data_IF_693331915888
#
_entry.id   IF_693331915888
#
_cell.length_a   1.000
_cell.length_b   1.000
_cell.length_c   1.000
_cell.angle_alpha   90.00
_cell.angle_beta   90.00
_cell.angle_gamma   90.00
#
_symmetry.space_group_name_H-M   'P 1'
#
loop_
_entity.id
_entity.type
_entity.pdbx_description
1 polymer ?
#
# COMPACT_ATOMS: atom_id res chain seq x y z
N UNK A 1 -21.34 -22.10 -24.63
CA UNK A 1 -21.60 -20.83 -24.62
C UNK A 1 -20.31 -20.05 -23.79
N UNK A 2 -20.37 -18.94 -24.60
CA UNK A 2 -19.55 -17.47 -24.51
C UNK A 2 -19.35 -17.10 -25.82
N UNK A 3 -20.45 -15.76 -26.39
CA UNK A 3 -20.47 -14.68 -27.35
C UNK A 3 -19.42 -13.73 -27.24
N UNK A 4 -18.69 -13.62 -28.68
CA UNK A 4 -17.44 -12.90 -29.39
C UNK A 4 -18.27 -11.37 -29.46
N UNK A 5 -18.82 -10.14 -28.50
CA UNK A 5 -19.17 -9.21 -28.77
C UNK A 5 -18.35 -8.26 -29.58
N UNK A 6 -17.99 -8.50 -30.80
CA UNK A 6 -17.32 -7.32 -31.47
C UNK A 6 -18.40 -6.39 -32.07
N UNK A 7 -17.82 -5.05 -32.42
CA UNK A 7 -18.76 -3.74 -31.91
C UNK A 7 -18.43 -3.35 -33.49
N UNK A 8 -19.72 -3.96 -34.36
CA UNK A 8 -19.52 -3.01 -35.51
C UNK A 8 -20.16 -1.80 -35.86
N UNK A 9 -19.70 -0.79 -37.04
CA UNK A 9 -20.46 0.46 -36.76
C UNK A 9 -21.23 0.71 -37.74
N UNK A 10 -22.37 1.13 -37.24
CA UNK A 10 -23.57 1.34 -38.14
C UNK A 10 -23.84 1.77 -39.61
N UNK A 11 -23.63 1.34 -41.11
CA UNK A 11 -23.96 2.46 -42.14
C UNK A 11 -25.45 2.67 -42.12
N UNK A 12 -25.21 4.13 -42.06
CA UNK A 12 -26.91 4.81 -42.30
C UNK A 12 -27.00 4.94 -43.73
N UNK A 13 -28.55 4.24 -43.80
CA UNK A 13 -29.10 4.10 -45.47
C UNK A 13 -29.83 5.07 -45.60
N UNK A 14 -29.51 5.84 -47.05
CA UNK A 14 -29.85 6.60 -47.71
C UNK A 14 -31.88 5.99 -48.10
N UNK A 15 -32.65 7.13 -47.71
CA UNK A 15 -34.04 6.57 -48.06
C UNK A 15 -34.29 7.82 -48.79
N UNK A 16 -35.35 6.96 -50.76
CA UNK A 16 -35.80 7.74 -51.13
C UNK A 16 -36.85 7.75 -50.54
N UNK A 17 -37.75 9.39 -51.17
CA UNK A 17 -38.83 9.69 -51.07
C UNK A 17 -39.42 10.97 -51.78
N UNK A 18 -39.66 10.74 -52.80
CA UNK A 18 -40.76 11.32 -53.71
C UNK A 18 -41.94 12.27 -53.21
N UNK A 19 -41.60 13.70 -53.86
CA UNK A 19 -42.93 13.99 -54.52
C UNK A 19 -42.99 15.37 -54.99
N UNK A 20 -43.30 15.75 -56.19
CA UNK A 20 -43.50 16.85 -56.78
C UNK A 20 -44.62 18.15 -56.48
N UNK A 21 -44.21 18.85 -56.07
CA UNK A 21 -45.27 20.26 -55.87
C UNK A 21 -44.58 21.36 -56.57
N UNK A 22 -45.36 21.70 -57.61
CA UNK A 22 -45.27 23.08 -59.01
C UNK A 22 -45.70 24.01 -58.23
N UNK A 23 -44.68 24.65 -57.87
CA UNK A 23 -45.44 26.44 -57.52
C UNK A 23 -44.47 27.14 -58.41
N UNK A 24 -44.61 27.72 -59.65
CA UNK A 24 -44.15 28.51 -60.45
C UNK A 24 -44.59 29.96 -59.31
N UNK A 25 -43.00 30.30 -59.19
CA UNK A 25 -43.45 31.72 -58.30
C UNK A 25 -41.89 32.26 -58.86
N UNK A 26 -42.26 33.82 -59.49
CA UNK A 26 -41.17 34.22 -60.51
C UNK A 26 -40.37 34.80 -59.28
N UNK A 27 -39.19 34.81 -58.62
CA UNK A 27 -37.96 35.37 -57.90
C UNK A 27 -37.13 36.24 -59.03
N UNK A 28 -37.37 37.06 -58.61
CA UNK A 28 -36.98 37.98 -59.07
C UNK A 28 -35.23 37.86 -58.98
N UNK A 29 -34.58 37.96 -59.89
CA UNK A 29 -32.45 37.83 -59.73
C UNK A 29 -32.33 38.66 -59.04
N UNK A 30 -31.98 38.59 -57.72
CA UNK A 30 -31.19 39.44 -56.99
C UNK A 30 -30.14 38.85 -57.04
N UNK A 31 -29.17 39.97 -57.93
CA UNK A 31 -27.75 39.51 -57.93
C UNK A 31 -26.99 38.80 -57.02
N UNK A 32 -26.30 38.05 -56.91
CA UNK A 32 -25.38 37.17 -56.30
C UNK A 32 -24.67 38.01 -55.64
N UNK A 33 -24.52 38.13 -54.31
CA UNK A 33 -23.47 38.83 -53.42
C UNK A 33 -22.23 38.41 -54.08
N UNK A 34 -21.33 39.29 -54.22
CA UNK A 34 -20.06 39.40 -54.62
C UNK A 34 -19.17 38.46 -54.16
N UNK A 35 -18.33 37.47 -54.16
CA UNK A 35 -17.36 36.88 -53.17
C UNK A 35 -16.44 37.93 -52.65
N UNK A 36 -16.11 38.50 -51.09
CA UNK A 36 -15.20 39.23 -50.63
C UNK A 36 -14.10 38.85 -51.48
N UNK A 37 -13.17 40.14 -51.79
CA UNK A 37 -11.92 40.02 -52.26
C UNK A 37 -11.35 38.84 -51.40
N UNK A 38 -10.94 37.82 -51.98
CA UNK A 38 -9.66 37.11 -50.90
C UNK A 38 -8.80 37.59 -51.51
N UNK A 39 -7.80 38.00 -49.79
CA UNK A 39 -6.68 38.42 -50.28
C UNK A 39 -5.59 37.60 -49.76
N UNK A 40 -4.96 36.63 -50.84
CA UNK A 40 -4.15 35.70 -50.73
C UNK A 40 -2.83 35.82 -49.62
N UNK A 41 -2.65 37.21 -49.65
CA UNK A 41 -1.21 38.12 -48.79
C UNK A 41 -1.58 37.54 -47.13
N UNK A 42 -2.97 37.79 -46.84
CA UNK A 42 -3.33 37.65 -45.57
C UNK A 42 -3.02 36.15 -44.96
N UNK A 43 -2.77 35.30 -45.95
CA UNK A 43 -2.22 33.57 -45.30
C UNK A 43 -0.85 33.76 -44.96
N UNK A 44 -0.20 34.75 -45.78
CA UNK A 44 1.40 34.92 -45.69
C UNK A 44 1.94 35.82 -44.29
N UNK A 45 0.90 36.25 -43.65
CA UNK A 45 1.13 36.79 -42.30
C UNK A 45 0.43 36.05 -40.99
N UNK A 46 0.45 34.95 -41.22
CA UNK A 46 -0.22 33.71 -40.15
C UNK A 46 1.36 33.29 -39.87
N UNK A 47 2.01 33.07 -40.89
CA UNK A 47 3.22 32.42 -40.11
C UNK A 47 4.12 33.19 -38.93
N UNK A 48 4.36 34.38 -39.47
CA UNK A 48 5.07 35.64 -39.10
C UNK A 48 4.26 35.99 -37.81
N UNK A 49 3.34 35.74 -37.60
CA UNK A 49 2.34 36.38 -36.54
C UNK A 49 2.25 35.00 -35.46
N UNK A 50 2.36 33.51 -35.79
CA UNK A 50 2.31 32.75 -35.18
C UNK A 50 3.95 32.18 -34.58
N UNK A 51 5.05 32.90 -35.27
CA UNK A 51 6.45 33.27 -34.89
C UNK A 51 6.58 34.18 -33.59
N UNK A 52 6.14 35.40 -34.18
CA UNK A 52 5.90 36.49 -33.17
C UNK A 52 5.22 35.99 -31.69
N UNK A 53 4.30 35.46 -31.83
CA UNK A 53 2.95 34.75 -30.38
C UNK A 53 3.93 33.99 -29.69
N UNK A 54 4.45 32.96 -30.56
CA UNK A 54 5.66 31.89 -30.21
C UNK A 54 6.74 32.46 -28.90
N UNK A 55 7.41 33.14 -29.77
CA UNK A 55 8.47 34.22 -29.39
C UNK A 55 7.87 34.65 -27.63
N UNK A 56 6.98 35.75 -27.88
CA UNK A 56 6.66 36.46 -26.72
C UNK A 56 5.56 35.19 -25.38
N UNK A 57 5.24 34.02 -25.70
CA UNK A 57 4.94 33.03 -24.59
C UNK A 57 6.45 32.60 -24.32
N UNK A 58 7.10 32.57 -25.31
CA UNK A 58 8.56 32.02 -24.59
C UNK A 58 9.32 33.04 -23.50
N UNK A 59 8.85 34.64 -23.93
CA UNK A 59 9.60 35.31 -23.31
C UNK A 59 8.84 36.15 -22.24
N UNK A 60 7.62 36.17 -22.11
CA UNK A 60 6.23 36.76 -21.80
C UNK A 60 6.04 35.85 -20.45
N UNK A 61 5.98 34.40 -20.35
CA UNK A 61 5.88 32.93 -19.67
C UNK A 61 7.07 33.37 -18.52
N UNK A 62 6.55 33.57 -17.28
CA UNK A 62 7.24 33.43 -16.30
C UNK A 62 7.91 31.99 -15.92
N UNK A 63 9.23 32.53 -15.27
CA UNK A 63 9.27 30.74 -14.71
C UNK A 63 8.62 30.16 -13.90
N UNK A 64 8.26 28.91 -13.63
CA UNK A 64 7.81 28.64 -12.42
C UNK A 64 8.24 28.64 -11.12
N UNK A 65 7.70 29.29 -10.30
CA UNK A 65 8.44 29.64 -9.11
C UNK A 65 7.80 28.53 -8.45
N UNK A 66 8.89 27.41 -8.43
CA UNK A 66 8.26 25.81 -7.72
C UNK A 66 8.67 26.16 -5.94
N UNK A 67 7.92 26.58 -5.25
CA UNK A 67 7.35 26.22 -3.57
C UNK A 67 8.14 25.22 -3.19
N UNK A 68 9.65 24.23 -3.89
CA UNK A 68 9.93 23.18 -3.43
C UNK A 68 10.65 23.78 -1.45
N UNK A 69 10.46 23.57 -0.68
CA UNK A 69 11.11 23.28 0.53
C UNK A 69 12.07 23.26 0.39
N UNK A 70 13.24 23.14 1.43
CA UNK A 70 15.07 22.53 1.76
C UNK A 70 14.27 21.17 2.06
N UNK A 71 15.25 20.27 1.57
CA UNK A 71 15.06 18.72 1.50
C UNK A 71 15.51 18.60 2.64
N UNK A 72 14.60 17.18 3.22
CA UNK A 72 15.22 16.81 4.60
C UNK A 72 16.28 15.86 4.41
N UNK A 73 17.45 15.65 5.31
CA UNK A 73 18.77 15.16 4.92
C UNK A 73 18.24 13.62 5.85
N UNK A 74 18.32 12.56 5.05
CA UNK A 74 17.97 10.98 5.55
C UNK A 74 19.26 10.46 5.26
N UNK A 75 19.71 10.12 6.44
CA UNK A 75 21.30 9.46 6.58
C UNK A 75 20.92 7.95 5.46
N UNK A 76 21.69 7.86 5.08
CA UNK A 76 21.50 6.78 4.12
C UNK A 76 21.22 5.39 4.91
N UNK A 77 22.31 5.10 6.21
CA UNK A 77 22.06 4.08 7.21
C UNK A 77 20.38 3.89 7.40
N UNK A 78 19.37 4.86 7.48
CA UNK A 78 18.13 4.64 7.93
C UNK A 78 17.46 4.37 6.78
N UNK A 79 18.13 3.74 4.95
CA UNK A 79 17.10 3.55 4.29
C UNK A 79 17.98 2.32 3.89
N UNK A 80 17.38 1.20 5.07
CA UNK A 80 17.42 -0.56 4.82
C UNK A 80 16.54 -0.79 4.07
N UNK A 81 16.90 -1.53 2.53
CA UNK A 81 15.78 -2.12 1.87
C UNK A 81 15.88 -3.42 1.78
N UNK A 82 16.89 -4.44 2.89
CA UNK A 82 16.70 -5.31 3.08
C UNK A 82 16.25 -6.48 4.03
N UNK A 83 15.74 -7.50 3.71
CA UNK A 83 14.90 -7.81 4.81
C UNK A 83 15.43 -7.72 6.25
N UNK A 84 14.85 -7.77 7.24
CA UNK A 84 15.24 -7.99 8.73
C UNK A 84 16.01 -9.02 8.62
N UNK A 85 15.26 -10.29 8.46
CA UNK A 85 16.15 -11.35 8.56
C UNK A 85 16.60 -11.91 7.30
N UNK A 86 18.02 -12.28 7.42
CA UNK A 86 18.99 -12.55 5.85
C UNK A 86 17.95 -13.89 5.46
N UNK A 87 18.02 -13.29 4.46
CA UNK A 87 16.76 -14.30 3.31
C UNK A 87 17.65 -15.70 2.56
N UNK A 88 18.00 -16.12 3.49
CA UNK A 88 18.21 -17.60 3.02
C UNK A 88 17.77 -19.01 3.57
N UNK A 89 17.22 -19.67 2.15
CA UNK A 89 16.68 -21.02 2.40
C UNK A 89 17.21 -22.22 3.24
N UNK A 90 18.38 -21.45 4.28
CA UNK A 90 19.65 -22.24 4.84
C UNK A 90 18.22 -22.87 6.19
N UNK A 91 18.50 -23.92 6.62
CA UNK A 91 17.65 -23.89 8.16
C UNK A 91 18.62 -23.22 9.07
N UNK A 92 17.32 -23.07 9.71
CA UNK A 92 17.90 -21.77 10.81
C UNK A 92 19.04 -22.55 11.96
N UNK A 93 20.31 -21.96 12.06
CA UNK A 93 21.25 -22.25 12.90
C UNK A 93 21.16 -21.66 14.08
N UNK A 94 22.10 -22.66 15.15
CA UNK A 94 22.07 -21.61 16.33
C UNK A 94 23.63 -21.81 16.46
N UNK A 95 24.02 -20.78 17.26
CA UNK A 95 25.49 -20.31 17.86
C UNK A 95 25.52 -20.81 19.15
N UNK A 96 26.38 -21.88 19.05
CA UNK A 96 26.55 -22.70 20.85
C UNK A 96 28.29 -22.39 20.68
N UNK A 97 28.76 -21.87 21.79
CA UNK A 97 30.07 -22.08 21.83
C UNK A 97 31.16 -21.29 20.84
N UNK A 98 30.03 -20.45 19.89
CA UNK A 98 30.94 -19.96 18.92
C UNK A 98 30.78 -20.86 17.62
N UNK A 99 30.15 -21.76 18.18
CA UNK A 99 29.96 -22.83 16.40
C UNK A 99 28.43 -22.93 16.48
N UNK A 100 28.33 -22.95 14.83
CA UNK A 100 26.77 -22.61 14.52
C UNK A 100 26.17 -24.65 14.41
N UNK A 101 25.31 -24.33 14.74
CA UNK A 101 24.56 -25.71 15.31
C UNK A 101 23.48 -26.07 14.33
N UNK A 102 22.98 -27.18 13.92
CA UNK A 102 21.71 -27.14 13.21
C UNK A 102 20.67 -27.96 14.29
N UNK A 103 19.56 -27.70 14.52
CA UNK A 103 18.48 -28.12 15.59
C UNK A 103 18.79 -29.68 15.94
N UNK A 104 18.71 -30.48 15.18
CA UNK A 104 18.60 -31.78 15.30
C UNK A 104 19.85 -32.52 15.53
N UNK A 105 21.26 -31.76 15.79
CA UNK A 105 22.33 -32.18 16.10
C UNK A 105 22.22 -32.27 17.57
N UNK A 106 21.48 -31.40 18.33
CA UNK A 106 21.30 -31.57 19.78
C UNK A 106 19.75 -32.32 19.98
N UNK A 107 18.73 -32.26 19.23
CA UNK A 107 17.46 -32.40 19.63
C UNK A 107 17.34 -34.32 18.86
N UNK A 108 18.35 -34.69 18.29
CA UNK A 108 18.23 -36.54 17.95
C UNK A 108 18.34 -37.34 19.64
N UNK A 109 19.18 -36.37 20.65
CA UNK A 109 19.61 -37.41 21.33
C UNK A 109 18.70 -37.09 22.87
N UNK A 110 17.45 -36.25 22.70
CA UNK A 110 16.55 -36.65 23.70
C UNK A 110 15.07 -35.89 23.29
N UNK A 111 13.77 -36.49 24.21
CA UNK A 111 12.65 -36.19 23.72
C UNK A 111 12.47 -34.92 24.55
N UNK A 112 11.48 -34.24 23.29
CA UNK A 112 11.21 -32.75 24.19
C UNK A 112 9.62 -33.37 24.88
N UNK A 113 9.14 -33.04 25.55
CA UNK A 113 7.79 -33.32 25.77
C UNK A 113 6.68 -32.53 25.29
N UNK A 114 5.54 -32.92 24.59
CA UNK A 114 4.90 -31.56 23.98
C UNK A 114 4.41 -30.77 24.24
N UNK A 115 4.25 -30.41 25.49
CA UNK A 115 4.08 -29.81 26.53
C UNK A 115 4.67 -29.01 27.56
N UNK A 116 5.36 -28.09 26.56
CA UNK A 116 6.39 -27.13 27.30
C UNK A 116 5.39 -25.64 28.32
N UNK A 117 5.29 -26.42 29.79
CA UNK A 117 5.12 -25.56 30.63
C UNK A 117 6.60 -24.89 31.56
N UNK A 118 7.36 -25.44 31.17
CA UNK A 118 8.57 -25.63 31.79
C UNK A 118 9.51 -24.37 31.50
N UNK A 119 10.90 -24.30 32.82
CA UNK A 119 11.83 -23.35 32.31
C UNK A 119 12.41 -23.99 31.37
N UNK A 120 12.80 -23.08 30.30
CA UNK A 120 13.96 -23.74 29.20
C UNK A 120 15.16 -23.62 29.90
N UNK A 121 16.29 -25.18 29.62
CA UNK A 121 17.36 -24.79 30.10
C UNK A 121 18.23 -24.29 28.65
N UNK A 122 17.84 -23.98 27.47
CA UNK A 122 18.70 -23.80 26.21
C UNK A 122 17.12 -23.20 25.62
N UNK A 123 17.46 -22.14 24.30
CA UNK A 123 16.66 -21.44 23.66
C UNK A 123 16.07 -20.36 24.92
N UNK A 124 16.60 -19.98 25.82
CA UNK A 124 16.47 -19.34 26.87
C UNK A 124 16.37 -17.69 26.21
N UNK A 125 17.11 -17.53 24.92
CA UNK A 125 17.30 -16.06 24.14
C UNK A 125 15.64 -16.12 22.81
N UNK A 126 14.57 -17.23 23.20
CA UNK A 126 13.60 -17.22 22.06
C UNK A 126 12.25 -16.95 23.28
N UNK A 127 11.64 -15.76 22.95
CA UNK A 127 10.52 -15.01 23.43
C UNK A 127 9.35 -15.28 22.20
N UNK A 128 8.36 -16.30 22.93
CA UNK A 128 6.95 -16.30 21.69
C UNK A 128 5.71 -15.56 22.44
N UNK A 129 5.86 -14.70 21.45
CA UNK A 129 4.63 -12.90 21.41
C UNK A 129 3.82 -13.56 20.36
N UNK A 130 3.40 -14.63 19.96
CA UNK A 130 2.80 -15.39 18.73
C UNK A 130 0.84 -15.91 19.56
N UNK A 131 0.63 -15.04 20.15
CA UNK A 131 -0.58 -15.10 21.18
C UNK A 131 -1.00 -16.44 21.60
N UNK A 132 -2.29 -17.37 20.51
CA UNK A 132 -2.63 -18.64 21.10
C UNK A 132 -1.35 -19.80 20.98
N UNK A 133 -0.48 -19.25 19.93
CA UNK A 133 0.87 -20.75 19.02
C UNK A 133 1.91 -20.04 20.15
N UNK A 134 2.09 -19.87 21.27
CA UNK A 134 3.17 -19.83 22.62
C UNK A 134 3.53 -21.03 22.53
N UNK A 135 3.72 -22.11 21.63
CA UNK A 135 4.37 -23.43 21.74
C UNK A 135 5.40 -23.37 20.64
N UNK A 136 6.54 -24.15 20.50
CA UNK A 136 7.08 -24.86 19.98
C UNK A 136 6.87 -25.42 18.71
N UNK A 137 6.09 -26.80 19.46
CA UNK A 137 5.59 -27.95 18.74
C UNK A 137 4.22 -27.32 17.76
N UNK A 138 3.43 -25.97 17.80
CA UNK A 138 2.76 -25.47 17.15
C UNK A 138 2.84 -25.18 16.17
N UNK A 139 4.49 -25.23 15.71
CA UNK A 139 4.78 -25.23 14.27
C UNK A 139 6.21 -26.43 13.62
N UNK A 140 7.09 -26.81 15.13
CA UNK A 140 8.02 -27.48 14.69
C UNK A 140 7.50 -28.78 14.90
N UNK A 141 7.89 -29.67 14.26
CA UNK A 141 7.78 -30.99 14.17
C UNK A 141 8.45 -31.54 15.18
N UNK A 142 7.71 -32.87 16.54
CA UNK A 142 8.36 -33.00 18.06
C UNK A 142 9.18 -33.63 17.80
N UNK A 143 9.36 -34.33 16.89
CA UNK A 143 10.84 -35.24 16.14
C UNK A 143 11.92 -34.73 15.46
N UNK A 144 11.65 -33.84 14.51
CA UNK A 144 12.31 -33.18 13.85
C UNK A 144 12.47 -32.14 13.11
N UNK A 145 13.04 -31.24 14.43
CA UNK A 145 13.10 -29.64 14.43
C UNK A 145 13.52 -29.07 13.20
N UNK A 146 14.94 -29.76 12.24
CA UNK A 146 14.26 -29.27 10.79
C UNK A 146 13.68 -28.94 9.95
N UNK A 147 11.79 -29.68 10.57
CA UNK A 147 10.90 -29.53 10.11
C UNK A 147 9.83 -28.97 10.33
N UNK A 148 8.81 -28.35 9.38
CA UNK A 148 7.69 -27.54 10.30
C UNK A 148 6.43 -28.63 10.12
N UNK A 149 5.18 -28.25 11.37
CA UNK A 149 4.06 -29.16 11.08
C UNK A 149 2.73 -28.60 10.66
N UNK A 150 1.99 -28.75 10.17
CA UNK A 150 0.69 -28.15 10.31
C UNK A 150 -0.46 -29.16 10.89
N UNK A 151 -1.64 -28.43 11.33
CA UNK A 151 -2.26 -29.21 11.94
C UNK A 151 -2.96 -30.63 11.86
N UNK A 152 -2.89 -30.81 10.29
CA UNK A 152 -3.17 -32.35 10.35
C UNK A 152 -1.68 -33.00 10.29
N UNK A 153 -0.96 -32.63 10.47
CA UNK A 153 0.35 -33.28 10.83
C UNK A 153 1.42 -33.51 9.58
N UNK A 154 0.61 -32.84 8.43
CA UNK A 154 1.37 -32.89 7.30
C UNK A 154 3.01 -32.00 7.83
N UNK A 155 4.05 -32.38 7.30
CA UNK A 155 5.54 -31.79 7.17
C UNK A 155 5.47 -31.23 6.23
N UNK A 156 7.00 -29.72 6.76
CA UNK A 156 6.79 -28.64 6.14
C UNK A 156 8.49 -28.65 5.92
N UNK A 157 9.19 -28.41 5.05
CA UNK A 157 10.22 -27.40 5.20
C UNK A 157 9.86 -25.95 5.14
N UNK A 158 11.91 -25.87 5.31
CA UNK A 158 11.11 -23.93 5.92
C UNK A 158 11.10 -23.32 4.80
N UNK A 159 11.46 -23.55 3.51
CA UNK A 159 11.56 -23.03 2.62
C UNK A 159 9.43 -22.59 2.21
N UNK A 160 8.51 -23.18 2.70
CA UNK A 160 7.24 -23.59 2.92
C UNK A 160 6.39 -22.59 4.19
N UNK A 161 7.31 -22.14 4.64
CA UNK A 161 6.92 -21.30 5.84
C UNK A 161 5.57 -19.77 5.84
N UNK A 162 5.56 -19.66 4.21
CA UNK A 162 4.02 -19.27 4.06
C UNK A 162 3.06 -20.11 3.90
N UNK A 163 2.87 -21.64 3.88
CA UNK A 163 1.96 -22.70 3.58
C UNK A 163 1.32 -22.88 5.41
N UNK A 164 2.85 -22.66 5.91
CA UNK A 164 2.31 -22.72 7.81
C UNK A 164 1.58 -21.68 8.13
N UNK A 165 2.17 -20.66 7.60
CA UNK A 165 1.47 -19.18 8.25
C UNK A 165 0.01 -19.35 8.25
N UNK A 166 0.04 -19.46 6.60
CA UNK A 166 -1.30 -19.38 6.18
C UNK A 166 -2.68 -20.33 7.09
N UNK A 167 -2.41 -21.03 7.77
CA UNK A 167 -3.59 -21.50 8.48
C UNK A 167 -4.33 -20.90 9.53
N UNK A 168 -3.95 -19.98 9.94
CA UNK A 168 -4.08 -18.82 10.80
C UNK A 168 -4.24 -17.67 9.91
N UNK A 169 -3.35 -17.03 9.50
CA UNK A 169 -3.53 -15.67 8.40
C UNK A 169 -3.44 -15.84 7.35
N UNK A 170 -4.58 -16.35 7.01
CA UNK A 170 -5.43 -16.64 5.68
C UNK A 170 -6.05 -15.44 4.88
N UNK A 171 -6.01 -14.35 5.30
CA UNK A 171 -5.99 -12.90 4.79
C UNK A 171 -4.63 -12.36 3.67
N UNK A 172 -3.88 -12.53 4.69
CA UNK A 172 -2.51 -11.86 4.59
C UNK A 172 -1.86 -13.06 3.38
N UNK A 173 -1.71 -14.27 3.53
CA UNK A 173 -1.39 -15.07 2.87
C UNK A 173 -1.84 -15.35 1.22
N UNK A 174 -3.33 -15.07 1.27
CA UNK A 174 -4.16 -14.38 -0.05
C UNK A 174 -3.79 -13.28 -0.75
N UNK A 175 -3.41 -12.41 0.62
CA UNK A 175 -3.11 -10.71 0.05
C UNK A 175 -1.24 -10.86 -0.80
N UNK A 176 -0.27 -11.77 0.14
CA UNK A 176 1.06 -12.23 -0.44
C UNK A 176 0.71 -13.19 -1.87
N UNK A 177 0.01 -13.91 -2.44
CA UNK A 177 -0.11 -14.68 -3.14
C UNK A 177 -0.50 -13.70 -4.08
N UNK A 178 -1.27 -12.59 -4.13
CA UNK A 178 -1.19 -11.25 -5.20
C UNK A 178 -0.43 -10.49 -5.13
N UNK A 179 0.49 -10.50 -4.31
CA UNK A 179 1.41 -9.29 -4.25
C UNK A 179 1.15 -8.35 -3.55
N UNK A 180 0.38 -7.88 -3.13
CA UNK A 180 -0.17 -6.87 -2.43
C UNK A 180 0.20 -6.67 -1.10
N UNK A 181 0.88 -7.98 -0.52
CA UNK A 181 1.62 -8.56 0.99
C UNK A 181 2.66 -9.33 0.28
N UNK A 182 4.20 -8.66 1.47
CA UNK A 182 5.71 -9.00 1.13
C UNK A 182 6.03 -8.41 0.08
N UNK A 183 6.88 -8.62 -0.34
CA UNK A 183 8.34 -8.20 -1.21
C UNK A 183 8.31 -9.43 -2.68
N UNK A 184 9.00 -8.76 -3.55
CA UNK A 184 9.21 -9.30 -4.83
C UNK A 184 10.88 -8.82 -4.85
N UNK A 185 11.77 -9.64 -5.12
CA UNK A 185 13.07 -8.74 -5.32
C UNK A 185 13.58 -9.78 -6.95
N UNK A 186 14.83 -9.09 -7.51
CA UNK A 186 15.56 -9.40 -8.47
C UNK A 186 14.86 -8.95 -10.28
N UNK A 187 13.68 -9.45 -10.46
CA UNK A 187 12.88 -9.01 -11.57
C UNK A 187 11.66 -9.33 -11.53
N UNK A 188 11.65 -8.11 -12.55
CA UNK A 188 9.46 -8.23 -12.82
C UNK A 188 9.10 -8.80 -13.68
N UNK A 189 10.25 -9.55 -14.70
CA UNK A 189 10.08 -10.92 -15.48
C UNK A 189 9.34 -11.93 -15.13
N UNK A 190 8.59 -12.33 -14.70
CA UNK A 190 8.52 -14.06 -14.18
C UNK A 190 8.64 -14.88 -14.60
N UNK A 191 9.36 -14.95 -16.44
CA UNK A 191 9.64 -16.07 -17.03
C UNK A 191 11.45 -16.25 -16.86
N UNK A 192 11.93 -14.58 -16.15
CA UNK A 192 13.09 -14.45 -16.39
C UNK A 192 14.46 -15.62 -15.13
N UNK A 193 13.70 -15.98 -14.56
CA UNK A 193 13.77 -17.19 -13.24
C UNK A 193 14.82 -16.29 -11.89
N UNK A 194 14.60 -14.79 -11.96
CA UNK A 194 15.84 -14.02 -11.15
C UNK A 194 14.44 -13.47 -10.26
N UNK A 195 13.21 -13.88 -10.27
CA UNK A 195 12.57 -13.31 -9.71
C UNK A 195 12.62 -14.07 -8.56
N UNK A 196 12.33 -13.45 -7.29
CA UNK A 196 12.60 -14.16 -6.00
C UNK A 196 11.22 -13.41 -5.21
N UNK A 197 10.19 -14.26 -4.60
CA UNK A 197 9.42 -13.75 -3.80
C UNK A 197 9.56 -14.11 -2.29
N UNK A 198 9.76 -12.91 -1.44
CA UNK A 198 10.25 -13.14 0.10
C UNK A 198 9.09 -14.29 1.07
N UNK A 199 8.88 -14.65 1.71
CA UNK A 199 8.22 -15.42 2.58
C UNK A 199 7.76 -14.79 3.58
N UNK A 200 7.25 -15.11 4.80
CA UNK A 200 6.77 -14.26 5.58
C UNK A 200 7.51 -13.59 6.84
N UNK A 201 8.39 -15.09 7.60
CA UNK A 201 9.56 -14.82 7.83
C UNK A 201 10.89 -14.16 7.51
N UNK A 202 11.07 -13.65 6.31
CA UNK A 202 11.92 -13.12 5.73
C UNK A 202 12.02 -11.57 6.63
N UNK A 203 10.70 -11.24 6.55
CA UNK A 203 10.38 -9.83 7.22
C UNK A 203 10.06 -9.85 8.95
N UNK A 204 9.07 -10.78 8.89
CA UNK A 204 8.37 -11.14 10.31
C UNK A 204 9.54 -12.03 11.24
N UNK A 205 9.70 -12.00 12.30
CA UNK A 205 10.20 -12.61 13.08
C UNK A 205 8.99 -13.83 13.70
N UNK A 206 9.04 -15.12 12.95
CA UNK A 206 7.94 -16.11 13.52
C UNK A 206 7.85 -16.51 15.12
N UNK A 207 8.66 -15.92 15.95
CA UNK A 207 8.64 -16.03 17.36
C UNK A 207 8.05 -14.79 17.82
N UNK A 208 8.19 -13.53 17.20
CA UNK A 208 7.36 -12.44 17.67
C UNK A 208 6.74 -11.68 16.11
N UNK A 209 5.83 -11.98 16.07
CA UNK A 209 5.87 -11.47 14.07
C UNK A 209 5.55 -10.21 14.58
N UNK A 210 4.88 -9.62 15.37
CA UNK A 210 4.71 -8.18 15.48
C UNK A 210 5.63 -7.02 15.22
N UNK A 211 5.45 -5.82 14.39
CA UNK A 211 6.70 -5.39 14.31
C UNK A 211 6.77 -4.18 15.48
N UNK A 212 8.16 -3.47 16.13
CA UNK A 212 7.77 -3.06 17.00
C UNK A 212 7.49 -1.23 16.58
N UNK A 213 6.62 -0.34 17.44
CA UNK A 213 6.77 0.78 16.53
C UNK A 213 7.83 1.37 16.32
N UNK A 214 7.75 1.95 15.02
CA UNK A 214 9.30 3.24 14.70
C UNK A 214 8.55 4.40 14.24
N UNK A 215 9.34 5.56 14.29
CA UNK A 215 9.29 6.78 13.90
C UNK A 215 9.30 6.75 12.41
N UNK A 216 8.70 7.09 11.48
CA UNK A 216 8.43 7.48 10.17
C UNK A 216 9.53 8.19 9.58
N UNK A 217 10.15 8.15 8.67
CA UNK A 217 11.27 9.16 8.14
C UNK A 217 10.11 10.33 7.67
N UNK A 218 10.80 11.64 7.32
CA UNK A 218 10.38 13.02 6.99
C UNK A 218 9.43 12.38 6.05
N UNK A 219 7.98 12.87 6.29
CA UNK A 219 7.35 12.79 4.68
C UNK A 219 7.43 14.20 3.75
N UNK A 220 7.80 12.91 2.63
CA UNK A 220 8.57 13.41 1.47
C UNK A 220 7.47 15.31 1.14
N UNK A 221 8.26 16.49 0.90
CA UNK A 221 7.54 17.27 0.29
C UNK A 221 7.58 17.47 -1.08
N UNK A 222 6.56 17.11 -1.80
CA UNK A 222 6.63 17.28 -3.53
C UNK A 222 5.65 18.32 -3.28
N UNK A 223 5.83 18.85 -4.54
CA UNK A 223 4.50 19.73 -4.76
C UNK A 223 3.25 19.58 -4.44
N UNK A 224 2.56 18.16 -5.08
CA UNK A 224 1.41 17.65 -4.42
C UNK A 224 0.91 17.58 -3.25
N UNK A 225 1.49 16.57 -2.37
CA UNK A 225 1.73 16.67 -1.28
C UNK A 225 1.43 18.14 -0.17
N UNK A 226 2.36 19.24 -0.67
CA UNK A 226 2.91 20.28 -0.25
C UNK A 226 3.51 19.93 0.86
N UNK A 227 3.91 21.34 1.80
CA UNK A 227 4.92 20.97 3.37
C UNK A 227 3.96 19.96 4.62
N UNK A 228 4.37 18.97 4.65
CA UNK A 228 3.91 17.97 5.73
C UNK A 228 4.27 18.55 6.79
N UNK A 229 5.05 19.56 7.04
CA UNK A 229 5.43 20.02 8.75
C UNK A 229 4.36 20.97 9.61
N UNK A 230 3.19 21.42 8.26
CA UNK A 230 2.78 21.85 8.90
C UNK A 230 1.24 20.95 9.47
N UNK A 231 1.42 20.29 10.98
CA UNK A 231 0.55 19.92 11.58
C UNK A 231 -0.61 20.53 11.92
N UNK A 232 -1.94 19.89 10.39
CA UNK A 232 -3.04 19.91 10.30
C UNK A 232 -3.13 19.38 12.03
N UNK A 233 -4.09 20.20 12.98
CA UNK A 233 -4.32 19.42 13.95
C UNK A 233 -5.76 18.65 13.62
N UNK A 234 -4.79 17.19 13.90
CA UNK A 234 -5.83 15.92 13.66
C UNK A 234 -7.25 16.22 14.74
N UNK A 235 -8.00 16.94 14.39
CA UNK A 235 -9.49 16.73 14.53
C UNK A 235 -10.01 15.67 15.32
N UNK A 236 -10.78 15.41 16.05
CA UNK A 236 -10.67 14.19 16.80
C UNK A 236 -11.03 12.39 16.29
N UNK A 237 -10.08 12.01 16.34
CA UNK A 237 -10.48 10.56 16.19
C UNK A 237 -11.73 10.32 14.96
N UNK A 238 -11.56 10.33 13.73
CA UNK A 238 -12.45 10.75 12.62
C UNK A 238 -12.40 8.51 12.96
N UNK A 239 -13.70 8.15 13.20
CA UNK A 239 -14.06 6.96 13.13
C UNK A 239 -14.48 6.75 11.99
N UNK A 240 -13.71 5.00 11.15
CA UNK A 240 -13.87 5.51 10.57
C UNK A 240 -15.01 4.42 9.50
N UNK A 241 -15.53 4.02 10.35
CA UNK A 241 -17.06 3.35 10.41
C UNK A 241 -18.63 3.77 10.39
N UNK A 242 -18.20 5.28 11.09
CA UNK A 242 -19.55 6.48 11.18
C UNK A 242 -19.66 6.64 9.98
N UNK A 243 -20.61 5.83 9.52
CA UNK A 243 -21.54 6.55 8.05
C UNK A 243 -22.42 7.76 7.87
N UNK A 244 -21.93 8.84 7.94
CA UNK A 244 -22.81 9.64 7.68
C UNK A 244 -24.11 10.18 8.44
N UNK A 245 -23.87 10.64 9.22
CA UNK A 245 -25.35 11.32 9.97
C UNK A 245 -25.29 12.85 9.34
N UNK A 246 -26.39 12.86 8.54
CA UNK A 246 -26.86 13.79 7.88
C UNK A 246 -27.85 15.00 9.14
N UNK A 247 -26.72 15.54 9.65
CA UNK A 247 -27.75 16.75 10.48
C UNK A 247 -27.39 18.37 9.49
N UNK A 248 -28.41 18.15 8.60
CA UNK A 248 -28.65 19.38 7.99
C UNK A 248 -30.05 19.66 9.16
N UNK A 249 -29.93 20.73 9.94
CA UNK A 249 -30.72 21.59 10.28
C UNK A 249 -30.11 22.70 11.54
N UNK A 250 -30.25 24.38 10.95
CA UNK A 250 -30.55 25.08 12.32
C UNK A 250 -29.69 25.62 12.72
N UNK A 251 -29.69 27.50 12.46
CA UNK A 251 -29.58 28.28 13.30
C UNK A 251 -29.96 28.24 14.89
N UNK A 252 -28.90 28.49 15.95
CA UNK A 252 -29.47 29.05 17.15
C UNK A 252 -29.67 28.49 18.58
N UNK A 253 -28.96 28.80 19.49
CA UNK A 253 -29.60 28.53 20.72
C UNK A 253 -28.68 27.87 21.35
N UNK A 254 -27.90 28.68 22.52
CA UNK A 254 -27.59 28.05 23.45
C UNK A 254 -28.24 27.15 25.12
N UNK A 255 -28.26 25.95 25.15
CA UNK A 255 -27.90 25.57 26.52
C UNK A 255 -26.59 24.70 26.89
N UNK A 256 -26.10 25.02 27.99
CA UNK A 256 -24.74 24.34 28.77
C UNK A 256 -26.11 23.96 29.31
N UNK A 257 -25.46 22.17 29.12
CA UNK A 257 -25.92 21.29 30.42
C UNK A 257 -24.21 20.78 30.71
N UNK A 258 -24.33 20.73 32.22
CA UNK A 258 -22.98 20.78 32.65
C UNK A 258 -23.60 19.07 33.66
N UNK A 259 -22.44 18.37 32.96
CA UNK A 259 -22.34 16.98 33.51
C UNK A 259 -21.01 16.62 34.05
N UNK A 260 -21.00 16.88 35.26
CA UNK A 260 -19.44 16.30 35.95
C UNK A 260 -19.81 14.49 35.52
N UNK A 261 -18.73 14.04 34.91
CA UNK A 261 -18.57 12.60 35.02
C UNK A 261 -17.24 12.46 35.07
N UNK A 262 -16.77 12.04 36.66
CA UNK A 262 -15.31 11.55 37.00
C UNK A 262 -14.89 10.49 36.01
N UNK A 263 -13.59 10.88 35.37
CA UNK A 263 -12.73 9.87 34.59
C UNK A 263 -11.59 10.52 35.59
N UNK A 264 -11.06 9.10 36.35
CA UNK A 264 -10.02 8.77 37.03
C UNK A 264 -9.01 8.65 35.97
N UNK A 265 -8.29 9.40 36.65
CA UNK A 265 -6.48 9.50 35.47
C UNK A 265 -5.75 8.08 35.94
N UNK A 266 -5.38 6.83 34.70
CA UNK A 266 -4.59 5.54 34.99
C UNK A 266 -3.28 6.25 35.44
N UNK A 267 -2.87 7.27 34.97
CA UNK A 267 -1.36 7.37 35.72
C UNK A 267 -0.95 8.67 36.80
N UNK A 268 -1.31 8.65 37.73
CA UNK A 268 -1.40 8.54 39.21
C UNK A 268 -0.11 7.83 40.05
N UNK A 269 0.44 8.44 40.22
CA UNK A 269 1.76 7.63 40.58
C UNK A 269 1.46 7.35 42.24
N UNK A 270 1.32 5.72 42.58
CA UNK A 270 0.97 5.09 44.37
C UNK A 270 2.12 5.87 44.87
N UNK A 271 2.06 7.07 45.48
CA UNK A 271 2.41 8.06 46.35
C UNK A 271 2.58 6.70 47.48
N UNK A 272 3.65 6.31 48.34
CA UNK A 272 3.99 5.72 49.12
C UNK A 272 4.04 6.62 50.50
N UNK A 273 3.29 6.06 51.87
CA UNK A 273 3.45 6.80 53.11
C UNK A 273 3.78 5.70 53.95
N UNK A 274 5.02 6.27 54.60
CA UNK A 274 5.46 5.19 55.84
C UNK A 274 4.94 5.87 56.88
N UNK A 275 5.12 4.71 58.02
CA UNK A 275 5.02 4.94 59.42
C UNK A 275 3.71 5.01 60.18
N UNK A 276 3.64 4.59 61.59
CA UNK A 276 4.54 3.99 61.97
C UNK A 276 4.45 2.67 62.61
#
# INVERSE_FOLDING_TARGET
MGRDDAWEPERIEEGDGESRGDRSTSVASLASPSSPPTAPWLVWLIGPLFVALGAWFVTASPLPEIPLGTPASVPPGSLNPVPFARPGADLPEVVIGGYDHRCNECHRFFDSPPIERRTLTQHTDIELEHGLNNRCFNCHDVRNRELLVLYDGTRLSFDQVPRLCAQCHGTVYRDWQRGTHGKTLGSWDAESGRQRRLGCNDCHNPHAPAYPPFRPLPAPDTLRMGNQSIAHAHGARHEPLRRWSSDGAGHGGSVRHDRTGDHADPNAPLGGKEHP
#
